data_IF_041226946418
#
_entry.id   IF_041226946418
#
_cell.length_a   1.000
_cell.length_b   1.000
_cell.length_c   1.000
_cell.angle_alpha   90.00
_cell.angle_beta   90.00
_cell.angle_gamma   90.00
#
_symmetry.space_group_name_H-M   'P 1'
#
loop_
_entity.id
_entity.type
_entity.pdbx_description
1 polymer ?
#
# COMPACT_ATOMS: atom_id res chain seq x y z
N UNK A 1 -8.10 -23.71 12.28
CA UNK A 1 -8.70 -22.46 12.89
C UNK A 1 -7.51 -21.77 13.11
N UNK A 2 -7.79 -20.80 11.68
CA UNK A 2 -6.62 -20.28 11.40
C UNK A 2 -7.25 -18.59 10.28
N UNK A 3 -6.58 -17.52 10.85
CA UNK A 3 -5.67 -17.25 11.47
C UNK A 3 -6.42 -15.49 12.05
N UNK A 4 -6.00 -15.16 13.44
CA UNK A 4 -5.45 -13.79 13.69
C UNK A 4 -4.68 -13.86 12.71
N UNK A 5 -5.00 -12.62 11.52
CA UNK A 5 -3.90 -12.38 11.00
C UNK A 5 -3.34 -10.94 11.85
N UNK A 6 -2.33 -10.82 12.34
CA UNK A 6 -1.39 -9.70 12.93
C UNK A 6 -1.46 -8.11 12.04
N UNK A 7 -2.27 -7.71 12.20
CA UNK A 7 -2.31 -5.98 11.41
C UNK A 7 -0.62 -5.75 11.08
N UNK A 8 -0.23 -5.92 9.98
CA UNK A 8 1.07 -5.42 9.05
C UNK A 8 1.49 -4.09 10.49
N UNK A 9 2.73 -3.76 10.21
CA UNK A 9 3.19 -2.97 11.40
C UNK A 9 2.62 -1.23 10.44
N UNK A 10 2.95 -1.29 9.00
CA UNK A 10 2.86 0.09 8.32
C UNK A 10 1.07 0.11 8.59
N UNK A 11 0.25 -1.13 8.79
CA UNK A 11 -1.16 -0.80 8.65
C UNK A 11 -1.25 -0.38 10.35
N UNK A 12 -0.39 -0.75 11.39
CA UNK A 12 -0.91 0.05 12.41
C UNK A 12 0.14 1.47 12.67
N UNK A 13 0.36 1.89 11.81
CA UNK A 13 0.67 3.25 11.75
C UNK A 13 0.41 4.25 10.71
N UNK A 14 -0.67 3.38 10.00
CA UNK A 14 -2.19 3.82 9.02
C UNK A 14 -2.13 5.96 8.92
N UNK A 15 -2.27 6.17 10.19
CA UNK A 15 -2.36 7.50 10.08
C UNK A 15 -1.24 8.40 9.85
N UNK A 16 -0.24 7.82 9.89
CA UNK A 16 1.22 8.57 9.60
C UNK A 16 1.27 8.37 8.45
N UNK A 17 1.16 6.74 8.05
CA UNK A 17 1.53 6.84 7.02
C UNK A 17 0.77 7.33 5.61
N UNK A 18 -0.63 7.65 5.65
CA UNK A 18 -1.94 8.07 5.19
C UNK A 18 -1.36 9.68 5.42
N UNK A 19 -0.83 10.64 5.98
CA UNK A 19 -0.23 11.81 5.98
C UNK A 19 0.84 11.82 5.10
N UNK A 20 2.00 11.10 5.40
CA UNK A 20 3.35 10.87 3.91
C UNK A 20 2.72 11.14 2.90
N UNK A 21 2.11 9.98 2.31
CA UNK A 21 1.27 9.35 1.42
C UNK A 21 0.31 10.69 0.35
N UNK A 22 -0.16 11.56 1.53
CA UNK A 22 -0.98 13.27 1.17
C UNK A 22 0.39 14.07 0.33
N UNK A 23 1.38 14.14 1.87
CA UNK A 23 2.64 14.80 1.44
C UNK A 23 3.00 14.69 0.13
N UNK A 24 3.72 13.69 -0.14
CA UNK A 24 4.35 12.58 -1.70
C UNK A 24 3.18 13.41 -2.62
N UNK A 25 1.94 13.08 -2.91
CA UNK A 25 1.50 13.74 -3.37
C UNK A 25 0.76 15.04 -3.90
N UNK A 26 1.32 16.15 -2.92
CA UNK A 26 1.39 17.31 -2.69
C UNK A 26 2.77 17.56 -3.27
N UNK A 27 3.59 16.95 -3.31
CA UNK A 27 5.13 17.79 -4.26
C UNK A 27 4.97 16.81 -5.69
N UNK A 28 4.77 15.66 -5.83
CA UNK A 28 4.98 15.25 -6.98
C UNK A 28 3.59 15.32 -7.83
N UNK A 29 2.68 15.51 -7.65
CA UNK A 29 1.68 16.22 -8.24
C UNK A 29 0.80 14.79 -8.93
N UNK A 30 1.04 13.48 -8.33
CA UNK A 30 0.43 12.22 -8.34
C UNK A 30 -0.44 11.53 -7.49
N UNK A 31 -1.02 11.09 -8.00
CA UNK A 31 -1.57 9.71 -6.84
C UNK A 31 -0.48 8.95 -6.61
N UNK A 32 -0.77 8.87 -5.23
CA UNK A 32 0.27 7.68 -3.87
C UNK A 32 -0.97 6.68 -3.71
N UNK A 33 0.25 5.42 -4.30
CA UNK A 33 -0.46 3.98 -3.38
C UNK A 33 0.94 3.25 -2.74
N UNK A 34 0.10 2.92 -1.27
CA UNK A 34 0.98 2.34 -0.08
C UNK A 34 0.86 0.96 0.24
N UNK A 35 1.51 -0.28 -0.53
CA UNK A 35 0.89 -1.26 -0.07
C UNK A 35 1.68 -2.06 0.32
N UNK A 36 1.59 -3.19 1.45
CA UNK A 36 2.78 -3.93 2.72
C UNK A 36 2.74 -5.41 1.70
N UNK A 37 3.60 -6.13 2.28
CA UNK A 37 3.73 -7.23 2.00
C UNK A 37 2.54 -8.35 1.55
N UNK A 38 1.62 -8.07 1.98
CA UNK A 38 0.37 -9.38 2.22
C UNK A 38 0.10 -8.25 0.98
N UNK A 39 0.28 -7.34 0.28
CA UNK A 39 -0.84 -6.50 -0.97
C UNK A 39 -1.77 -6.01 -0.40
N UNK A 40 -1.63 -5.68 0.81
CA UNK A 40 -3.08 -4.97 1.11
C UNK A 40 -2.60 -3.21 1.20
N UNK A 41 -3.87 -2.70 0.94
CA UNK A 41 -3.38 -0.91 0.72
C UNK A 41 -3.71 -0.23 1.91
N UNK A 42 -2.69 0.10 2.66
CA UNK A 42 -2.34 0.91 4.01
C UNK A 42 -2.57 2.18 3.89
N UNK A 43 -2.43 2.31 2.47
CA UNK A 43 -2.88 4.08 2.69
C UNK A 43 -2.51 4.68 1.27
N UNK A 44 -3.43 5.66 0.28
CA UNK A 44 -3.46 6.12 -0.93
C UNK A 44 -4.28 7.66 -0.83
N UNK A 45 -3.74 8.03 -1.81
CA UNK A 45 -4.43 9.50 -2.33
C UNK A 45 -5.46 9.53 -3.71
N UNK A 46 -6.04 10.14 -4.27
CA UNK A 46 -6.94 10.04 -4.71
C UNK A 46 -7.54 9.08 -4.87
N UNK A 47 -8.11 7.78 -6.24
CA UNK A 47 -8.67 6.94 -6.28
C UNK A 47 -7.99 5.78 -4.96
N UNK A 48 -7.12 5.82 -4.70
CA UNK A 48 -6.15 4.92 -3.61
C UNK A 48 -6.49 5.22 -2.63
N UNK A 49 -7.41 6.37 -2.15
CA UNK A 49 -7.36 6.81 -0.57
C UNK A 49 -8.85 6.21 -0.44
N UNK A 50 -9.16 4.58 -1.27
CA UNK A 50 -10.86 4.19 -1.10
C UNK A 50 -9.55 2.61 -0.39
N UNK A 51 -11.07 1.68 0.03
CA UNK A 51 -10.74 0.94 0.43
C UNK A 51 -9.33 0.42 1.12
N UNK A 52 -9.01 1.03 1.92
CA UNK A 52 -7.93 0.85 2.81
C UNK A 52 -8.03 0.00 3.92
N UNK A 53 -6.47 -1.16 3.93
CA UNK A 53 -7.28 -2.26 4.55
C UNK A 53 -7.79 -3.30 4.29
N UNK A 54 -7.82 -3.65 2.35
CA UNK A 54 -8.22 -4.67 1.94
C UNK A 54 -6.88 -4.88 0.99
N UNK A 55 -7.07 -5.97 0.67
CA UNK A 55 -6.23 -6.84 -0.16
C UNK A 55 -6.64 -6.34 -1.64
N UNK A 56 -5.71 -6.18 -2.56
CA UNK A 56 -5.47 -5.69 -4.31
C UNK A 56 -6.43 -6.96 -4.75
N UNK A 57 -7.76 -6.06 -5.39
CA UNK A 57 -8.37 -7.09 -6.61
C UNK A 57 -8.07 -7.35 -7.09
N UNK A 58 -7.04 -7.04 -8.33
CA UNK A 58 -6.68 -7.51 -9.62
C UNK A 58 -5.42 -6.72 -9.71
N UNK A 59 -4.60 -7.22 -10.51
CA UNK A 59 -3.13 -6.51 -11.80
C UNK A 59 -2.01 -6.25 -10.60
N UNK A 60 -1.81 -6.76 -9.64
CA UNK A 60 -1.10 -7.33 -8.31
C UNK A 60 0.19 -7.95 -8.60
N UNK A 61 0.67 -8.36 -10.06
CA UNK A 61 1.67 -9.17 -10.73
C UNK A 61 3.22 -8.48 -10.60
N UNK A 62 2.86 -7.06 -11.09
CA UNK A 62 3.74 -6.35 -10.89
C UNK A 62 4.49 -5.98 -9.75
N UNK A 63 3.55 -5.50 -8.64
CA UNK A 63 4.03 -5.58 -7.38
C UNK A 63 4.31 -6.54 -6.68
N UNK A 64 3.96 -7.59 -6.82
CA UNK A 64 4.21 -8.92 -6.22
C UNK A 64 5.51 -9.23 -6.94
N UNK A 65 5.90 -9.30 -7.76
CA UNK A 65 7.49 -9.21 -8.80
C UNK A 65 8.52 -8.53 -7.77
N UNK A 66 7.83 -7.09 -7.87
CA UNK A 66 9.11 -6.05 -7.58
C UNK A 66 9.01 -6.66 -5.65
N UNK A 67 8.20 -6.80 -4.89
CA UNK A 67 8.13 -7.04 -3.35
C UNK A 67 8.83 -8.16 -3.26
N UNK A 68 9.03 -9.56 -4.06
CA UNK A 68 9.71 -10.76 -4.47
C UNK A 68 10.93 -10.76 -4.67
N UNK A 69 11.57 -9.81 -5.64
CA UNK A 69 12.90 -9.83 -6.53
C UNK A 69 13.38 -8.81 -5.45
N UNK A 70 12.26 -7.84 -5.16
CA UNK A 70 13.10 -6.42 -4.29
C UNK A 70 13.96 -5.44 -5.12
N UNK A 71 13.60 -5.57 -6.37
CA UNK A 71 14.04 -4.87 -7.61
C UNK A 71 13.69 -3.98 -7.80
N UNK A 72 13.15 -2.92 -8.26
CA UNK A 72 12.40 -1.93 -9.06
C UNK A 72 12.24 -2.22 -10.34
N UNK A 73 11.54 -2.45 -11.23
CA UNK A 73 11.15 -2.79 -12.86
C UNK A 73 11.47 -1.40 -13.74
N UNK A 74 12.59 -1.15 -14.19
CA UNK A 74 12.90 -0.12 -15.37
C UNK A 74 12.30 -0.66 -16.39
#
# INVERSE_FOLDING_TARGET
MELATTQSVLMQIQPTIQRFARMLASVLQLEVEIVDENLCRVAGTGAYGKFLGRQLSGNSRLLRHVLETKTEKL
#
